data_IF_922884265086
#
_entry.id   IF_922884265086
#
_cell.length_a   1.000
_cell.length_b   1.000
_cell.length_c   1.000
_cell.angle_alpha   90.00
_cell.angle_beta   90.00
_cell.angle_gamma   90.00
#
_symmetry.space_group_name_H-M   'P 1'
#
loop_
_entity.id
_entity.type
_entity.pdbx_description
1 polymer ?
#
# COMPACT_ATOMS: atom_id res chain seq x y z
N UNK A 1 -21.42 2.83 -6.06
CA UNK A 1 -22.89 1.94 -5.70
C UNK A 1 -23.85 2.45 -6.08
N UNK A 2 -25.22 2.10 -6.88
CA UNK A 2 -26.48 2.43 -7.30
C UNK A 2 -27.74 1.63 -6.39
N UNK A 3 -27.45 0.92 -5.77
CA UNK A 3 -28.07 0.50 -4.99
C UNK A 3 -29.74 0.73 -5.05
N UNK A 4 -30.75 0.53 -5.01
CA UNK A 4 -31.97 0.83 -3.72
C UNK A 4 -31.54 -0.09 -2.21
N UNK A 5 -32.55 1.26 -1.67
CA UNK A 5 -32.70 0.41 -0.13
C UNK A 5 -33.38 -0.95 -0.14
N UNK A 6 -34.07 -1.46 -1.20
CA UNK A 6 -34.60 -2.93 -1.38
C UNK A 6 -33.52 -3.83 -1.54
N UNK A 7 -32.62 -3.31 -2.71
CA UNK A 7 -31.77 -4.33 -2.85
C UNK A 7 -30.30 -4.28 -1.77
N UNK A 8 -30.51 -3.60 -1.14
CA UNK A 8 -29.69 -3.65 -0.05
C UNK A 8 -30.30 -4.41 1.01
N UNK A 9 -31.08 -4.55 1.34
CA UNK A 9 -32.03 -5.48 2.18
C UNK A 9 -32.16 -6.78 2.19
N UNK A 10 -32.29 -6.89 0.42
CA UNK A 10 -32.01 -8.03 -0.21
C UNK A 10 -31.58 -8.95 0.27
N UNK A 11 -30.06 -7.75 -0.40
CA UNK A 11 -28.71 -8.62 -0.64
C UNK A 11 -28.34 -8.65 1.32
N UNK A 12 -28.76 -8.42 2.22
CA UNK A 12 -28.70 -8.79 3.67
C UNK A 12 -29.29 -9.69 4.02
N UNK A 13 -30.92 -10.19 3.72
CA UNK A 13 -31.70 -11.46 4.03
C UNK A 13 -32.38 -10.87 4.76
N UNK A 14 -32.85 -9.37 4.87
CA UNK A 14 -33.76 -8.59 5.88
C UNK A 14 -34.90 -7.85 5.10
N UNK A 15 -35.58 -7.04 6.00
CA UNK A 15 -36.11 -5.56 5.47
C UNK A 15 -36.21 -4.65 5.74
N UNK A 16 -36.19 -3.78 4.90
CA UNK A 16 -35.66 -2.10 5.48
C UNK A 16 -36.65 -1.37 6.47
N UNK A 17 -36.26 -0.94 7.16
CA UNK A 17 -37.23 -0.10 8.47
C UNK A 17 -38.22 0.68 7.75
N UNK A 18 -39.73 0.85 8.25
CA UNK A 18 -41.02 1.46 7.77
C UNK A 18 -41.04 2.89 7.67
N UNK A 19 -39.74 3.03 7.87
CA UNK A 19 -39.73 4.73 7.27
C UNK A 19 -39.02 4.85 6.16
N UNK A 20 -38.76 3.43 5.62
CA UNK A 20 -37.36 3.91 4.41
C UNK A 20 -38.30 3.70 3.18
N UNK A 21 -38.19 4.29 2.10
CA UNK A 21 -38.05 4.29 0.66
C UNK A 21 -37.55 3.35 0.19
N UNK A 22 -38.28 1.74 -0.18
CA UNK A 22 -37.52 0.64 -0.45
C UNK A 22 -37.34 0.85 -2.11
N UNK A 23 -36.91 2.39 -2.67
CA UNK A 23 -36.97 2.86 -3.96
C UNK A 23 -35.76 3.91 -4.34
N UNK A 24 -35.43 4.14 -3.19
CA UNK A 24 -34.77 5.11 -2.77
C UNK A 24 -33.27 4.79 -2.90
N UNK A 25 -32.50 5.71 -3.71
CA UNK A 25 -31.00 5.49 -3.72
C UNK A 25 -29.92 5.80 -2.96
N UNK A 26 -29.23 4.53 -2.61
CA UNK A 26 -28.02 5.01 -1.76
C UNK A 26 -26.56 4.99 -2.23
N UNK A 27 -26.59 6.40 -2.05
CA UNK A 27 -25.37 7.13 -2.87
C UNK A 27 -23.83 6.28 -2.03
N UNK A 28 -23.44 6.07 -1.40
CA UNK A 28 -22.45 5.39 -1.04
C UNK A 28 -21.98 4.43 0.10
N UNK A 29 -21.86 3.85 1.13
CA UNK A 29 -21.37 3.54 2.17
C UNK A 29 -20.49 3.79 2.80
N UNK A 30 -20.77 4.36 4.31
CA UNK A 30 -19.92 4.60 5.07
C UNK A 30 -20.00 4.03 6.78
N UNK A 31 -19.08 3.79 7.12
CA UNK A 31 -18.77 3.27 8.70
C UNK A 31 -18.04 4.46 9.54
N UNK A 32 -18.40 5.75 8.99
CA UNK A 32 -17.27 6.61 10.04
C UNK A 32 -18.41 8.05 10.28
N UNK A 33 -19.36 7.89 10.71
CA UNK A 33 -20.94 9.12 10.81
C UNK A 33 -20.15 10.54 11.25
N UNK A 34 -19.07 10.50 11.35
CA UNK A 34 -18.29 11.88 11.11
C UNK A 34 -17.74 12.56 9.57
N UNK A 35 -17.58 11.58 9.21
CA UNK A 35 -17.37 11.80 7.44
C UNK A 35 -18.80 11.27 6.27
N UNK A 36 -19.87 10.94 7.13
CA UNK A 36 -21.32 10.40 6.23
C UNK A 36 -21.34 11.68 5.18
N UNK A 37 -22.05 11.42 4.35
CA UNK A 37 -22.42 12.41 3.31
C UNK A 37 -24.05 12.02 3.03
N UNK A 38 -24.98 13.16 2.78
CA UNK A 38 -26.44 12.71 2.26
C UNK A 38 -26.36 12.09 1.31
N UNK A 39 -27.55 10.73 1.63
CA UNK A 39 -28.00 9.97 1.10
C UNK A 39 -26.92 8.43 1.06
N UNK A 40 -25.97 8.80 1.70
CA UNK A 40 -24.86 7.04 2.24
C UNK A 40 -25.71 6.40 3.46
N UNK A 41 -25.42 5.15 3.08
CA UNK A 41 -25.77 4.02 4.13
C UNK A 41 -25.00 3.83 5.05
N UNK A 42 -25.19 4.06 6.10
CA UNK A 42 -24.18 4.10 7.74
C UNK A 42 -24.24 2.63 8.05
N UNK A 43 -23.53 2.02 8.31
CA UNK A 43 -22.94 1.03 8.82
C UNK A 43 -22.01 0.80 10.32
N UNK A 44 -23.62 0.53 11.44
CA UNK A 44 -23.28 0.52 12.89
C UNK A 44 -22.31 -0.28 12.86
N UNK A 45 -20.38 -0.53 12.78
CA UNK A 45 -19.53 -1.29 13.25
C UNK A 45 -19.41 -1.02 14.82
N UNK A 46 -19.42 -2.47 15.43
CA UNK A 46 -18.99 -2.31 16.59
C UNK A 46 -17.58 -2.47 16.69
N UNK A 47 -16.73 -1.79 16.87
CA UNK A 47 -14.84 -1.69 17.03
C UNK A 47 -14.36 -1.76 18.81
N UNK A 48 -13.19 -1.86 18.66
CA UNK A 48 -12.63 -2.55 20.01
C UNK A 48 -12.69 -1.31 20.96
N UNK A 49 -12.53 -0.24 20.58
CA UNK A 49 -12.50 1.51 21.24
C UNK A 49 -13.86 1.96 21.55
N UNK A 50 -14.84 1.90 20.04
CA UNK A 50 -15.64 2.67 20.00
C UNK A 50 -17.28 1.54 19.11
N UNK A 51 -17.98 1.86 19.45
CA UNK A 51 -19.27 1.40 19.44
C UNK A 51 -20.12 2.31 18.15
N UNK A 52 -19.96 1.99 16.89
CA UNK A 52 -21.01 2.60 15.58
C UNK A 52 -21.99 3.14 16.35
N UNK A 53 -23.16 2.02 16.90
CA UNK A 53 -24.66 2.26 17.35
C UNK A 53 -24.63 3.11 18.18
N UNK A 54 -23.84 3.43 19.43
CA UNK A 54 -23.97 5.37 19.56
C UNK A 54 -24.06 6.06 18.59
N UNK A 55 -23.75 6.02 17.42
CA UNK A 55 -23.47 7.27 16.43
C UNK A 55 -24.98 7.15 15.32
N UNK A 56 -25.66 6.40 15.59
CA UNK A 56 -27.03 6.05 14.75
C UNK A 56 -27.45 7.98 14.66
N UNK A 57 -27.80 7.87 15.38
CA UNK A 57 -29.10 9.09 15.80
C UNK A 57 -28.06 10.38 15.05
N UNK A 58 -26.62 10.32 14.95
CA UNK A 58 -26.36 11.53 14.85
C UNK A 58 -25.86 11.26 13.14
N UNK A 59 -25.46 10.31 12.68
CA UNK A 59 -25.33 9.64 11.51
C UNK A 59 -26.51 9.72 9.94
N UNK A 60 -27.70 9.96 10.71
CA UNK A 60 -29.25 9.55 10.37
C UNK A 60 -29.27 11.28 10.19
N UNK A 61 -28.80 11.99 11.56
CA UNK A 61 -29.07 13.85 11.13
C UNK A 61 -28.39 14.09 10.24
N UNK A 62 -26.85 13.43 10.26
CA UNK A 62 -26.04 14.41 9.17
C UNK A 62 -26.23 14.34 7.79
N UNK A 63 -27.18 13.31 7.54
CA UNK A 63 -27.94 13.21 5.91
C UNK A 63 -28.29 11.99 5.67
N UNK A 64 -27.23 10.68 6.54
CA UNK A 64 -28.00 8.56 6.18
C UNK A 64 -29.01 8.68 5.75
N UNK A 65 -28.81 8.12 4.54
CA UNK A 65 -30.05 7.58 3.79
C UNK A 65 -31.27 6.58 4.76
N UNK A 66 -30.40 5.67 5.63
CA UNK A 66 -30.29 4.27 6.67
C UNK A 66 -29.39 4.04 7.04
N UNK A 67 -29.51 3.47 8.31
CA UNK A 67 -28.50 2.36 8.80
C UNK A 67 -28.81 0.88 9.18
N UNK A 68 -27.67 0.29 8.59
CA UNK A 68 -27.63 -1.07 9.40
C UNK A 68 -27.02 -0.92 10.85
N UNK A 69 -27.97 -2.20 11.01
CA UNK A 69 -27.32 -1.81 12.90
C UNK A 69 -27.67 -3.54 12.99
N UNK A 70 -26.95 -3.98 13.93
CA UNK A 70 -27.21 -5.31 15.11
C UNK A 70 -28.35 -5.09 15.29
N UNK A 71 -29.46 -6.52 15.46
CA UNK A 71 -30.93 -6.92 16.08
C UNK A 71 -31.11 -6.37 17.44
N UNK A 72 -30.11 -6.68 18.27
CA UNK A 72 -29.76 -6.58 19.38
C UNK A 72 -29.86 -5.18 20.03
N UNK A 73 -29.22 -4.38 19.02
CA UNK A 73 -29.42 -3.09 19.48
C UNK A 73 -30.30 -2.07 18.68
N UNK A 74 -31.26 -2.90 17.88
CA UNK A 74 -32.59 -2.02 17.27
C UNK A 74 -33.21 -1.52 18.45
N UNK A 75 -33.80 -2.52 19.89
CA UNK A 75 -34.68 -1.76 20.62
C UNK A 75 -34.03 0.02 21.32
N UNK A 76 -32.45 0.32 21.31
CA UNK A 76 -32.30 1.75 21.86
C UNK A 76 -32.84 2.65 21.06
N UNK A 77 -33.12 2.46 19.85
CA UNK A 77 -33.37 3.79 19.40
C UNK A 77 -35.09 3.81 18.91
N UNK A 78 -35.45 5.08 19.52
CA UNK A 78 -36.68 5.77 19.71
C UNK A 78 -37.23 6.09 17.99
N UNK A 79 -38.32 6.02 17.38
CA UNK A 79 -39.07 6.91 16.48
C UNK A 79 -38.56 8.14 16.11
N UNK A 80 -38.27 8.61 14.94
CA UNK A 80 -37.99 8.34 13.84
C UNK A 80 -36.91 7.58 13.82
N UNK A 81 -36.20 7.36 14.74
CA UNK A 81 -34.54 6.97 13.96
C UNK A 81 -34.91 5.05 13.91
N UNK A 82 -35.32 4.05 15.03
CA UNK A 82 -35.38 2.91 14.72
C UNK A 82 -35.99 2.38 13.00
N UNK A 83 -37.38 3.48 12.31
CA UNK A 83 -38.09 3.40 10.98
C UNK A 83 -37.24 3.41 9.96
N UNK A 84 -36.06 3.96 10.23
CA UNK A 84 -34.66 4.44 9.54
C UNK A 84 -33.66 3.39 9.61
N UNK A 85 -33.54 2.85 9.93
CA UNK A 85 -32.52 1.17 10.07
C UNK A 85 -33.51 0.03 9.69
N UNK A 86 -32.08 -1.05 9.47
CA UNK A 86 -32.10 -2.21 8.62
C UNK A 86 -31.05 -3.33 9.76
N UNK A 87 -32.40 -3.81 10.11
CA UNK A 87 -31.52 -4.55 11.26
C UNK A 87 -31.35 -5.90 10.62
N UNK A 88 -29.62 -6.81 11.42
CA UNK A 88 -29.21 -7.77 10.80
C UNK A 88 -29.07 -8.32 12.18
N UNK A 89 -27.83 -9.67 11.95
CA UNK A 89 -28.05 -10.30 12.95
C UNK A 89 -26.22 -9.23 13.38
N UNK A 90 -25.44 -9.47 12.67
CA UNK A 90 -24.52 -8.97 12.60
C UNK A 90 -23.55 -7.79 12.26
N UNK A 91 -23.45 -6.48 12.13
CA UNK A 91 -23.09 -5.37 11.13
C UNK A 91 -21.63 -5.44 10.27
N UNK A 92 -20.82 -6.65 11.07
CA UNK A 92 -19.69 -6.67 10.59
C UNK A 92 -19.19 -7.56 9.21
N UNK A 93 -20.70 -8.56 9.61
CA UNK A 93 -21.08 -9.47 8.77
C UNK A 93 -21.47 -8.84 7.38
N UNK A 94 -22.73 -8.69 7.65
CA UNK A 94 -23.75 -7.27 6.53
C UNK A 94 -22.45 -6.61 6.03
N UNK A 95 -21.48 -6.07 6.07
CA UNK A 95 -20.57 -5.08 5.81
C UNK A 95 -19.97 -5.74 4.71
N UNK A 96 -19.38 -7.53 5.04
CA UNK A 96 -18.84 -8.00 3.87
C UNK A 96 -19.73 -8.66 3.45
N UNK A 97 -20.66 -9.03 3.77
CA UNK A 97 -21.59 -9.53 2.65
C UNK A 97 -22.46 -8.85 1.57
N UNK A 98 -22.73 -7.10 2.01
CA UNK A 98 -23.14 -6.44 0.69
C UNK A 98 -21.82 -6.36 -0.04
N UNK A 99 -20.31 -6.34 0.30
CA UNK A 99 -19.46 -5.97 -0.53
C UNK A 99 -19.34 -7.06 -1.92
N UNK A 100 -19.54 -8.47 -0.92
CA UNK A 100 -19.94 -9.72 -2.00
C UNK A 100 -20.32 -9.67 -3.31
N UNK A 101 -22.16 -8.79 -2.71
CA UNK A 101 -23.18 -8.84 -3.40
C UNK A 101 -23.07 -7.97 -4.19
N UNK A 102 -22.30 -6.62 -4.39
CA UNK A 102 -22.01 -5.61 -5.25
C UNK A 102 -20.74 -6.20 -6.14
N UNK A 103 -19.87 -6.70 -5.22
CA UNK A 103 -18.62 -7.59 -6.28
C UNK A 103 -19.71 -8.46 -7.29
N UNK A 104 -20.23 -9.15 -6.97
CA UNK A 104 -21.06 -10.33 -7.87
C UNK A 104 -21.61 -9.37 -8.87
N UNK A 105 -22.43 -8.49 -8.61
CA UNK A 105 -23.47 -7.89 -9.45
C UNK A 105 -23.06 -6.79 -10.92
N UNK A 106 -21.84 -6.52 -10.26
CA UNK A 106 -20.67 -5.75 -10.96
C UNK A 106 -20.09 -6.80 -11.92
N UNK A 107 -19.38 -7.64 -11.44
CA UNK A 107 -19.20 -8.84 -12.53
C UNK A 107 -18.12 -8.68 -13.46
N UNK A 108 -17.40 -7.77 -13.03
CA UNK A 108 -16.06 -6.93 -13.85
C UNK A 108 -14.88 -7.88 -13.25
N UNK A 109 -13.43 -7.90 -14.27
CA UNK A 109 -12.27 -8.56 -13.52
C UNK A 109 -11.68 -7.75 -12.18
N UNK A 110 -11.57 -8.32 -11.20
CA UNK A 110 -9.77 -7.94 -10.05
C UNK A 110 -8.73 -8.32 -10.49
N UNK A 111 -7.64 -7.60 -9.80
CA UNK A 111 -6.55 -8.03 -9.35
C UNK A 111 -6.32 -7.66 -7.80
N UNK A 112 -5.83 -8.20 -7.26
CA UNK A 112 -5.80 -8.42 -5.85
C UNK A 112 -4.21 -8.20 -5.64
N UNK A 113 -3.96 -7.32 -4.71
CA UNK A 113 -2.08 -7.39 -4.96
C UNK A 113 -1.91 -7.23 -3.25
N UNK A 114 -0.98 -8.42 -2.94
CA UNK A 114 -0.23 -8.53 -1.53
C UNK A 114 1.28 -8.96 -1.73
N UNK A 115 2.13 -8.98 -0.47
CA UNK A 115 3.38 -8.96 -0.11
C UNK A 115 3.75 -8.24 0.91
N UNK A 116 4.64 -8.71 1.27
CA UNK A 116 5.55 -7.98 2.52
C UNK A 116 5.53 -6.74 2.15
N UNK A 117 6.17 -6.06 1.02
CA UNK A 117 7.11 -4.68 0.24
C UNK A 117 6.47 -5.10 -1.09
N UNK A 118 6.15 -3.64 -1.36
CA UNK A 118 5.80 -3.62 -2.96
C UNK A 118 4.24 -3.61 -3.43
N UNK A 119 3.41 -4.06 -2.89
CA UNK A 119 2.11 -3.91 -2.76
C UNK A 119 1.22 -2.13 -3.61
N UNK A 120 1.67 -1.61 -2.47
CA UNK A 120 1.11 0.17 -2.91
C UNK A 120 1.48 0.30 -4.46
N UNK A 121 3.11 0.19 -4.56
CA UNK A 121 3.98 0.54 -5.90
C UNK A 121 3.29 -0.17 -6.98
N UNK A 122 3.23 -1.89 -6.79
CA UNK A 122 2.52 -2.63 -7.87
C UNK A 122 0.97 -2.09 -8.12
N UNK A 123 0.52 -1.79 -7.52
CA UNK A 123 -1.38 -1.43 -7.78
C UNK A 123 -1.19 0.04 -8.72
N UNK A 124 -0.22 0.76 -8.09
CA UNK A 124 -0.04 1.93 -8.78
C UNK A 124 -0.22 2.11 -10.41
N UNK A 125 0.84 1.39 -10.31
CA UNK A 125 1.26 0.92 -11.56
C UNK A 125 0.59 -0.14 -12.17
N UNK A 126 -0.03 -1.06 -12.15
CA UNK A 126 -1.22 -1.50 -12.44
C UNK A 126 -2.30 -0.86 -13.06
N UNK A 127 -2.47 -0.02 -11.85
CA UNK A 127 -4.07 0.86 -12.07
C UNK A 127 -3.52 2.12 -13.16
N UNK A 128 -2.25 2.42 -13.24
CA UNK A 128 -1.84 3.45 -14.38
C UNK A 128 -1.88 2.73 -15.90
N UNK A 129 -1.29 1.51 -16.06
CA UNK A 129 -1.66 0.98 -16.72
C UNK A 129 -2.41 0.34 -17.72
N UNK A 130 -3.61 -0.37 -16.58
CA UNK A 130 -4.90 -0.16 -17.20
C UNK A 130 -5.71 0.69 -17.46
N UNK A 131 -5.47 1.72 -16.99
CA UNK A 131 -5.60 3.27 -17.24
C UNK A 131 -5.88 3.56 -18.21
N UNK A 132 -4.56 3.53 -19.28
CA UNK A 132 -4.12 3.72 -20.34
C UNK A 132 -5.65 3.53 -21.55
N UNK A 133 -6.28 2.42 -21.41
CA UNK A 133 -7.58 1.91 -21.69
C UNK A 133 -8.82 1.52 -21.29
N UNK A 134 -8.26 1.76 -19.99
CA UNK A 134 -9.97 1.19 -19.31
C UNK A 134 -10.21 2.77 -17.79
N UNK A 135 -11.40 2.22 -17.43
CA UNK A 135 -12.07 2.77 -16.53
C UNK A 135 -11.28 1.30 -15.14
N UNK A 136 -10.73 2.44 -14.39
CA UNK A 136 -10.47 1.36 -13.16
C UNK A 136 -10.76 1.99 -12.39
N UNK A 137 -11.24 0.87 -11.18
CA UNK A 137 -11.18 1.22 -9.72
C UNK A 137 -9.96 1.12 -9.02
N UNK A 138 -9.65 1.46 -7.98
CA UNK A 138 -8.31 1.22 -7.37
C UNK A 138 -8.60 1.20 -5.75
N UNK A 139 -8.01 0.26 -4.82
CA UNK A 139 -8.07 0.88 -3.60
C UNK A 139 -6.60 2.22 -3.06
N UNK A 140 -7.63 3.00 -2.55
CA UNK A 140 -7.10 4.30 -2.05
C UNK A 140 -6.88 4.15 -0.70
N UNK A 141 -5.57 4.88 -0.04
CA UNK A 141 -4.65 4.59 1.22
C UNK A 141 -3.92 3.89 1.31
N UNK A 142 -4.69 3.53 2.86
CA UNK A 142 -4.65 1.92 3.46
C UNK A 142 -5.85 1.36 3.60
N UNK A 143 -6.61 1.48 2.74
CA UNK A 143 -8.00 0.50 2.45
C UNK A 143 -7.98 -1.20 2.14
N UNK A 144 -7.06 -1.76 2.66
CA UNK A 144 -6.87 -3.06 2.18
C UNK A 144 -7.03 -4.09 3.31
N UNK A 145 -7.53 -3.94 4.41
CA UNK A 145 -7.87 -4.86 5.23
C UNK A 145 -9.72 -4.92 5.45
N UNK A 146 -10.31 -5.85 6.46
CA UNK A 146 -11.20 -6.37 6.14
C UNK A 146 -12.68 -5.47 6.29
N UNK A 147 -12.14 -3.93 6.60
CA UNK A 147 -13.13 -3.00 6.68
C UNK A 147 -12.73 -2.24 5.55
N UNK A 148 -11.67 -1.85 5.03
CA UNK A 148 -11.33 -0.97 3.89
C UNK A 148 -11.54 -1.58 2.60
N UNK A 149 -11.50 -2.85 2.10
CA UNK A 149 -11.51 -3.53 0.97
C UNK A 149 -13.31 -3.40 0.93
N UNK A 150 -14.17 -3.41 1.59
CA UNK A 150 -15.44 -3.72 1.44
C UNK A 150 -16.19 -2.04 1.01
N UNK A 151 -15.38 -1.31 2.23
CA UNK A 151 -15.48 -0.01 1.42
C UNK A 151 -15.21 0.96 -0.24
N UNK A 152 -13.91 0.17 -0.68
CA UNK A 152 -13.59 -0.02 -1.86
C UNK A 152 -14.66 -0.12 -2.71
N UNK A 153 -14.79 -1.09 -2.91
CA UNK A 153 -15.84 -2.13 -3.46
C UNK A 153 -17.27 -1.63 -3.25
N UNK A 154 -17.46 -0.79 -2.87
CA UNK A 154 -18.69 -0.11 -2.48
C UNK A 154 -18.72 1.04 -3.77
N UNK A 155 -17.30 1.43 -4.17
CA UNK A 155 -16.75 2.43 -5.15
C UNK A 155 -16.89 2.18 -6.23
N UNK A 156 -17.40 1.12 -6.80
CA UNK A 156 -17.74 0.29 -8.19
C UNK A 156 -18.94 1.06 -8.58
N UNK A 157 -18.33 1.28 -10.23
CA UNK A 157 -19.71 1.95 -10.77
C UNK A 157 -19.87 1.04 -12.01
N UNK A 158 -20.83 1.19 -12.82
CA UNK A 158 -21.13 0.04 -13.89
C UNK A 158 -20.21 0.52 -15.18
N UNK A 159 -19.48 1.52 -14.93
CA UNK A 159 -18.75 2.11 -16.01
C UNK A 159 -17.19 1.65 -15.79
N UNK A 160 -16.84 0.95 -14.63
CA UNK A 160 -15.69 0.40 -14.26
C UNK A 160 -15.50 -0.85 -15.07
N UNK A 161 -14.07 -1.01 -15.50
CA UNK A 161 -14.20 -2.06 -16.52
C UNK A 161 -13.20 -3.20 -15.81
N UNK A 162 -12.58 -2.51 -14.55
CA UNK A 162 -11.30 -3.49 -14.28
C UNK A 162 -11.44 -2.91 -12.16
N UNK A 163 -10.92 -3.28 -11.23
CA UNK A 163 -10.74 -2.99 -10.29
C UNK A 163 -9.17 -3.97 -10.18
N UNK A 164 -8.61 -2.72 -8.93
CA UNK A 164 -7.29 -3.17 -8.12
C UNK A 164 -7.14 -2.79 -7.27
N UNK A 165 -6.94 -3.80 -6.24
CA UNK A 165 -7.36 -4.02 -4.65
C UNK A 165 -5.89 -4.72 -4.03
N UNK A 166 -5.41 -3.52 -3.26
CA UNK A 166 -4.37 -3.65 -2.18
C UNK A 166 -5.15 -4.75 -1.10
N UNK A 167 -4.77 -5.66 -0.84
CA UNK A 167 -5.02 -6.71 -0.02
C UNK A 167 -3.75 -7.28 1.23
N UNK A 168 -3.97 -6.38 2.76
CA UNK A 168 -3.00 -6.62 3.51
C UNK A 168 -3.22 -7.53 4.22
N UNK A 169 -2.38 -8.12 5.17
CA UNK A 169 -2.74 -8.62 6.87
C UNK A 169 -2.10 -8.69 7.52
N UNK A 170 -1.95 -9.03 8.97
CA UNK A 170 -1.48 -8.83 9.95
C UNK A 170 -1.13 -10.46 10.63
N UNK A 171 -2.26 -10.93 10.33
CA UNK A 171 -2.51 -12.40 10.59
C UNK A 171 -3.05 -13.65 9.45
N UNK A 172 -2.55 -14.80 9.88
CA UNK A 172 -3.27 -15.86 8.58
C UNK A 172 -4.76 -15.56 8.92
N UNK A 173 -5.61 -16.10 7.93
CA UNK A 173 -6.67 -16.43 7.62
C UNK A 173 -7.30 -14.95 6.87
N UNK A 174 -6.61 -13.78 7.18
CA UNK A 174 -7.04 -12.51 6.62
C UNK A 174 -7.05 -12.66 5.04
N UNK A 175 -6.08 -13.07 4.31
CA UNK A 175 -6.35 -12.43 3.17
C UNK A 175 -7.44 -13.92 2.25
N UNK A 176 -7.51 -14.53 2.83
CA UNK A 176 -8.53 -15.47 2.63
C UNK A 176 -10.00 -15.59 2.60
N UNK A 177 -9.84 -14.60 3.93
CA UNK A 177 -11.49 -13.31 4.01
C UNK A 177 -10.94 -12.58 3.27
N UNK A 178 -10.57 -11.72 2.89
CA UNK A 178 -10.04 -10.74 1.67
C UNK A 178 -10.38 -11.43 0.32
N UNK A 179 -9.82 -12.59 -0.11
CA UNK A 179 -10.20 -12.95 -1.11
C UNK A 179 -11.80 -13.74 -1.11
N UNK A 180 -12.27 -14.12 -0.62
CA UNK A 180 -13.85 -14.37 0.25
C UNK A 180 -14.81 -13.35 -0.89
N UNK A 181 -14.22 -12.08 -0.35
CA UNK A 181 -15.29 -10.83 -0.81
C UNK A 181 -14.96 -10.40 -2.23
N UNK A 182 -13.74 -10.34 -2.32
CA UNK A 182 -13.32 -9.32 -3.79
C UNK A 182 -13.19 -10.73 -5.10
N UNK A 183 -12.96 -12.01 -4.65
CA UNK A 183 -12.99 -12.83 -5.42
C UNK A 183 -12.09 -12.63 -6.76
N UNK A 184 -10.84 -12.85 -6.86
CA UNK A 184 -10.07 -11.99 -7.74
C UNK A 184 -9.33 -13.13 -8.50
N UNK A 185 -9.70 -12.51 -10.12
CA UNK A 185 -9.28 -13.13 -10.91
C UNK A 185 -8.06 -12.94 -11.34
N UNK A 186 -7.50 -12.27 -10.92
CA UNK A 186 -6.11 -12.04 -11.02
C UNK A 186 -5.09 -11.95 -9.45
N UNK A 187 -4.34 -12.70 -8.91
CA UNK A 187 -3.50 -12.59 -7.99
C UNK A 187 -1.99 -12.20 -8.04
N UNK A 188 -1.80 -11.10 -7.07
CA UNK A 188 -0.40 -10.69 -7.34
C UNK A 188 0.43 -11.01 -5.99
N UNK A 189 1.79 -11.47 -5.92
CA UNK A 189 2.03 -11.72 -5.23
C UNK A 189 4.09 -11.42 -5.19
N UNK A 190 4.09 -9.79 -4.91
CA UNK A 190 5.33 -9.55 -5.01
C UNK A 190 6.89 -9.74 -4.10
N UNK A 191 6.37 -10.43 -2.96
CA UNK A 191 7.21 -10.61 -2.25
C UNK A 191 7.53 -11.16 -0.46
N UNK A 192 7.58 -11.99 -0.07
CA UNK A 192 7.74 -12.35 1.18
C UNK A 192 9.40 -12.19 1.53
N UNK A 193 9.03 -11.32 3.32
CA UNK A 193 9.68 -10.57 3.92
C UNK A 193 10.08 -10.52 5.23
N UNK A 194 11.15 -10.55 6.25
CA UNK A 194 10.35 -10.75 7.54
C UNK A 194 9.85 -9.07 8.04
N UNK A 195 8.79 -9.25 7.87
CA UNK A 195 7.41 -8.36 8.17
C UNK A 195 6.50 -8.74 9.48
N UNK A 196 5.87 -8.58 10.09
CA UNK A 196 4.47 -8.62 11.20
C UNK A 196 5.40 -9.43 11.74
N UNK A 197 6.58 -9.85 12.02
CA UNK A 197 7.16 -10.99 13.09
C UNK A 197 6.37 -11.11 14.56
N UNK A 198 5.66 -9.83 15.05
CA UNK A 198 5.29 -9.65 16.39
C UNK A 198 4.09 -10.71 16.45
N UNK A 199 3.72 -10.89 15.41
CA UNK A 199 2.43 -11.77 15.12
C UNK A 199 2.84 -13.36 14.18
N UNK A 200 3.60 -13.30 13.79
CA UNK A 200 4.04 -15.02 13.06
C UNK A 200 5.29 -15.25 13.66
N UNK A 201 5.51 -16.42 13.90
CA UNK A 201 6.50 -17.61 14.46
C UNK A 201 7.92 -17.25 13.48
N UNK A 202 7.25 -17.25 12.27
CA UNK A 202 8.64 -16.69 11.23
C UNK A 202 8.32 -16.67 9.89
N UNK A 203 8.89 -16.42 8.67
CA UNK A 203 8.84 -15.85 7.21
C UNK A 203 8.21 -16.86 6.88
N UNK A 204 8.14 -18.10 7.03
CA UNK A 204 7.75 -19.20 6.31
C UNK A 204 6.39 -19.04 6.50
N UNK A 205 5.68 -18.95 7.64
CA UNK A 205 4.00 -18.65 8.18
C UNK A 205 3.21 -17.26 7.62
N UNK A 206 4.31 -16.51 7.38
CA UNK A 206 4.34 -15.06 6.43
C UNK A 206 3.76 -15.57 5.13
N UNK A 207 4.83 -16.23 4.35
CA UNK A 207 4.65 -16.87 3.12
C UNK A 207 3.03 -17.95 3.29
N UNK A 208 2.99 -19.31 4.29
CA UNK A 208 1.73 -18.98 4.36
C UNK A 208 0.27 -18.33 3.99
N UNK A 209 0.12 -17.30 4.77
CA UNK A 209 -0.37 -16.47 5.27
C UNK A 209 -0.51 -15.56 3.94
N UNK A 210 0.31 -15.20 3.03
CA UNK A 210 0.45 -14.49 1.93
C UNK A 210 -0.35 -15.37 0.22
N UNK A 211 0.17 -16.37 0.28
CA UNK A 211 -0.12 -17.62 -0.24
C UNK A 211 -2.33 -17.78 -0.41
N UNK A 212 -2.31 -17.79 0.58
CA UNK A 212 -4.25 -17.43 0.78
C UNK A 212 -4.89 -17.07 -0.26
N UNK A 213 -4.08 -15.69 -0.98
CA UNK A 213 -4.85 -15.12 -1.86
C UNK A 213 -4.73 -15.80 -3.35
N UNK A 214 -3.61 -16.47 -3.84
CA UNK A 214 -3.46 -17.48 -4.84
C UNK A 214 -4.79 -18.65 -4.47
N UNK A 215 -4.88 -19.25 -3.57
CA UNK A 215 -5.53 -20.27 -3.00
C UNK A 215 -7.47 -19.49 -2.99
N UNK A 216 -7.37 -18.44 -2.88
CA UNK A 216 -8.47 -17.79 -3.00
C UNK A 216 -8.94 -17.19 -4.39
N UNK A 217 -8.46 -17.59 -5.62
CA UNK A 217 -8.75 -17.29 -6.50
C UNK A 217 -9.85 -17.67 -7.44
N UNK A 218 -10.59 -16.92 -7.95
CA UNK A 218 -11.97 -16.93 -8.28
C UNK A 218 -11.99 -18.21 -9.78
N UNK A 219 -11.40 -19.02 -9.13
CA UNK A 219 -11.45 -20.54 -10.20
C UNK A 219 -10.69 -20.63 -10.94
N UNK A 220 -10.58 -21.51 -12.67
CA UNK A 220 -9.92 -21.97 -13.34
C UNK A 220 -9.42 -20.73 -14.46
N UNK A 221 -9.91 -20.15 -14.18
CA UNK A 221 -9.58 -18.86 -15.24
C UNK A 221 -9.07 -18.05 -14.87
N UNK A 222 -8.80 -17.76 -13.02
CA UNK A 222 -8.07 -16.91 -12.88
C UNK A 222 -6.38 -16.81 -13.14
N UNK A 223 -5.73 -15.98 -12.48
CA UNK A 223 -4.31 -16.01 -13.20
C UNK A 223 -3.21 -15.40 -11.70
N UNK A 224 -2.37 -16.39 -11.48
CA UNK A 224 -1.28 -16.13 -10.29
C UNK A 224 -0.56 -15.25 -11.05
N UNK A 225 0.01 -14.09 -10.71
CA UNK A 225 1.37 -13.83 -11.22
C UNK A 225 2.09 -13.71 -9.71
N UNK A 226 3.30 -14.28 -10.22
CA UNK A 226 4.29 -14.76 -8.92
C UNK A 226 5.63 -14.53 -9.30
N UNK A 227 6.59 -13.57 -8.24
CA UNK A 227 7.94 -13.36 -8.44
C UNK A 227 9.12 -14.53 -8.04
N UNK A 228 9.33 -14.85 -9.54
CA UNK A 228 10.04 -15.65 -9.62
C UNK A 228 11.81 -15.89 -8.76
N UNK A 229 11.89 -14.26 -8.66
CA UNK A 229 12.93 -14.14 -7.60
C UNK A 229 12.94 -14.30 -6.27
N UNK A 230 11.83 -15.33 -5.57
CA UNK A 230 11.92 -15.02 -4.38
C UNK A 230 11.14 -16.91 -4.61
N UNK A 231 11.92 -17.79 -3.92
CA UNK A 231 11.75 -18.91 -3.91
C UNK A 231 10.24 -19.33 -3.05
N UNK A 232 9.99 -18.64 -2.48
CA UNK A 232 8.47 -19.18 -1.80
C UNK A 232 7.38 -18.73 -2.18
N UNK A 233 7.30 -17.36 -2.92
CA UNK A 233 6.15 -16.75 -3.98
C UNK A 233 6.15 -17.89 -5.02
N UNK A 234 7.32 -18.26 -5.73
CA UNK A 234 7.60 -19.09 -6.63
C UNK A 234 6.46 -20.35 -6.76
N UNK A 235 7.07 -20.97 -5.22
CA UNK A 235 6.23 -21.99 -5.00
C UNK A 235 4.86 -22.23 -4.76
N UNK A 236 4.14 -20.60 -4.39
CA UNK A 236 2.77 -20.70 -4.81
C UNK A 236 1.91 -21.00 -5.99
N UNK A 237 2.96 -21.36 -7.05
CA UNK A 237 2.56 -21.46 -8.20
C UNK A 237 1.26 -23.17 -8.17
N UNK A 238 2.11 -24.18 -7.35
CA UNK A 238 1.20 -25.18 -7.16
C UNK A 238 -0.03 -25.33 -6.48
N UNK A 239 -0.17 -23.91 -6.19
CA UNK A 239 -1.58 -24.16 -5.50
C UNK A 239 -2.63 -23.00 -6.29
N UNK A 240 -2.46 -22.51 -7.57
CA UNK A 240 -2.97 -21.90 -8.10
C UNK A 240 -4.38 -22.70 -8.51
N UNK A 241 -5.34 -22.27 -8.47
CA UNK A 241 -6.54 -22.81 -9.02
C UNK A 241 -6.61 -22.74 -11.03
N UNK A 242 -5.72 -21.82 -11.40
CA UNK A 242 -5.83 -21.23 -13.36
C UNK A 242 -4.22 -21.18 -13.19
N UNK A 243 -4.28 -20.44 -14.59
CA UNK A 243 -3.02 -19.53 -14.92
C UNK A 243 -2.02 -18.98 -13.95
N UNK A 244 -0.60 -19.66 -14.77
CA UNK A 244 0.48 -18.96 -13.60
C UNK A 244 1.31 -18.48 -14.52
N UNK A 245 2.12 -17.39 -14.13
CA UNK A 245 2.65 -15.82 -15.17
C UNK A 245 3.71 -15.70 -13.69
N UNK A 246 5.33 -15.83 -14.04
CA UNK A 246 5.62 -15.36 -13.00
C UNK A 246 7.01 -14.11 -14.14
N UNK A 247 7.12 -13.58 -12.72
CA UNK A 247 7.73 -12.31 -13.36
C UNK A 247 9.37 -12.11 -12.94
N UNK A 248 10.46 -11.70 -13.15
CA UNK A 248 11.60 -11.92 -12.19
C UNK A 248 12.98 -11.07 -13.07
N UNK A 249 13.94 -10.48 -12.20
CA UNK A 249 15.29 -10.00 -12.92
C UNK A 249 16.43 -10.78 -12.95
N UNK A 250 16.18 -11.76 -11.73
CA UNK A 250 17.99 -12.72 -11.43
C UNK A 250 17.17 -14.26 -11.92
N UNK A 251 16.08 -14.69 -11.69
CA UNK A 251 15.99 -15.98 -11.66
C UNK A 251 14.67 -16.29 -13.50
N UNK A 252 14.72 -17.02 -14.20
CA UNK A 252 13.91 -17.46 -15.48
C UNK A 252 12.49 -17.44 -15.05
N UNK A 253 11.97 -16.14 -16.14
CA UNK A 253 10.64 -16.19 -15.46
C UNK A 253 9.99 -15.63 -17.11
N UNK A 254 8.56 -15.82 -16.66
CA UNK A 254 7.84 -15.27 -18.18
C UNK A 254 7.99 -14.18 -18.94
N UNK A 255 8.28 -13.10 -17.64
CA UNK A 255 8.17 -11.86 -17.76
C UNK A 255 9.86 -11.42 -17.06
N UNK A 256 10.43 -10.63 -17.63
CA UNK A 256 11.63 -10.44 -16.96
C UNK A 256 12.21 -8.81 -17.77
N UNK A 257 13.14 -8.48 -16.49
CA UNK A 257 13.83 -7.07 -17.40
C UNK A 257 15.45 -7.84 -17.01
N UNK A 258 16.38 -7.63 -18.44
CA UNK A 258 16.94 -7.73 -18.65
C UNK A 258 18.31 -6.55 -18.95
N UNK A 259 19.48 -5.92 -18.65
CA UNK A 259 20.20 -4.99 -19.26
C UNK A 259 20.05 -3.87 -18.28
N UNK A 260 19.89 -4.23 -17.44
CA UNK A 260 18.85 -2.45 -16.35
C UNK A 260 20.45 -1.86 -16.15
N UNK A 261 19.84 -0.82 -16.53
CA UNK A 261 20.56 0.65 -16.32
C UNK A 261 20.20 1.12 -15.28
N UNK A 262 20.22 1.53 -13.92
CA UNK A 262 20.05 1.73 -12.65
C UNK A 262 20.48 3.28 -12.64
N UNK A 263 19.69 4.41 -12.31
CA UNK A 263 20.09 5.66 -12.47
C UNK A 263 19.69 6.49 -11.07
N UNK A 264 19.82 5.34 -9.91
CA UNK A 264 19.31 5.62 -8.65
C UNK A 264 17.91 6.61 -8.11
N UNK A 265 17.59 7.52 -7.66
CA UNK A 265 16.31 8.27 -7.60
C UNK A 265 16.10 9.19 -8.57
N UNK A 266 16.90 8.94 -9.80
CA UNK A 266 16.52 9.58 -11.50
C UNK A 266 15.65 8.63 -11.98
N UNK A 267 15.19 6.82 -11.57
CA UNK A 267 14.57 5.94 -12.15
C UNK A 267 15.46 5.01 -12.65
N UNK A 268 14.86 3.98 -13.91
CA UNK A 268 15.42 2.96 -14.36
C UNK A 268 15.49 3.06 -16.01
N UNK A 269 16.84 2.35 -16.50
CA UNK A 269 16.10 1.82 -18.38
C UNK A 269 16.11 0.50 -17.95
N UNK A 270 15.29 -0.43 -18.71
CA UNK A 270 16.14 -2.08 -18.68
C UNK A 270 15.03 -2.34 -20.14
N UNK A 271 15.94 -3.63 -20.30
CA UNK A 271 15.12 -4.73 -21.78
C UNK A 271 14.29 -5.30 -20.76
N UNK A 272 12.65 -4.68 -21.15
CA UNK A 272 11.26 -5.78 -20.81
C UNK A 272 11.81 -6.80 -21.81
N UNK A 273 11.76 -8.15 -21.50
CA UNK A 273 11.98 -9.46 -21.94
C UNK A 273 10.24 -10.15 -21.99
N UNK A 274 9.57 -10.83 -23.20
CA UNK A 274 8.06 -12.13 -22.65
C UNK A 274 8.64 -12.65 -24.25
N UNK A 275 8.10 -13.77 -24.17
CA UNK A 275 7.57 -14.87 -25.07
C UNK A 275 7.42 -14.03 -26.16
N UNK A 276 7.01 -13.24 -26.30
CA UNK A 276 6.60 -12.14 -27.72
C UNK A 276 7.15 -11.13 -27.86
N UNK A 277 7.79 -10.30 -26.93
CA UNK A 277 8.58 -9.11 -27.61
C UNK A 277 9.98 -9.02 -26.54
N UNK A 278 10.88 -8.36 -26.93
CA UNK A 278 11.80 -7.67 -26.45
C UNK A 278 11.59 -6.34 -26.93
N UNK A 279 11.63 -5.21 -25.69
CA UNK A 279 11.55 -3.32 -25.99
C UNK A 279 12.25 -3.22 -24.59
N UNK A 280 12.82 -1.98 -24.86
CA UNK A 280 13.71 -1.42 -24.04
C UNK A 280 12.90 -0.58 -23.44
N UNK A 281 12.38 -0.30 -22.25
CA UNK A 281 11.44 0.56 -21.19
C UNK A 281 12.28 1.68 -20.08
N UNK A 282 11.66 2.91 -20.25
CA UNK A 282 12.33 3.53 -18.86
C UNK A 282 11.27 3.50 -18.16
N UNK A 283 11.75 4.33 -16.72
CA UNK A 283 10.83 3.80 -15.76
C UNK A 283 11.05 4.82 -14.53
N UNK A 284 10.32 6.15 -13.97
CA UNK A 284 10.60 7.28 -13.83
C UNK A 284 10.39 7.09 -12.28
N UNK A 285 10.25 5.63 -11.99
CA UNK A 285 10.34 5.19 -10.41
C UNK A 285 11.59 4.98 -9.96
N UNK A 286 12.31 5.03 -9.04
CA UNK A 286 13.21 4.92 -8.43
C UNK A 286 13.49 3.34 -7.86
N UNK A 287 14.56 3.09 -7.98
CA UNK A 287 15.23 2.14 -7.81
C UNK A 287 15.03 0.09 -7.98
N UNK A 288 15.88 -0.86 -8.20
CA UNK A 288 15.56 -2.14 -8.82
C UNK A 288 14.22 -2.69 -8.62
N UNK A 289 13.83 -2.45 -6.92
CA UNK A 289 12.64 -3.29 -6.80
C UNK A 289 11.48 -2.50 -7.53
N UNK A 290 11.55 -0.97 -8.04
CA UNK A 290 10.26 -0.29 -8.67
C UNK A 290 10.47 -1.45 -10.64
N UNK A 291 11.34 -2.24 -10.73
CA UNK A 291 11.53 -2.62 -11.40
C UNK A 291 10.90 -4.15 -11.57
N UNK A 292 11.15 -4.85 -11.04
CA UNK A 292 10.06 -5.63 -10.18
C UNK A 292 8.74 -5.64 -10.10
N UNK A 293 8.34 -4.77 -9.37
CA UNK A 293 6.97 -4.24 -8.89
C UNK A 293 6.41 -3.58 -10.80
N UNK A 294 6.95 -3.06 -11.44
CA UNK A 294 6.74 -2.84 -12.61
C UNK A 294 6.40 -4.23 -13.82
N UNK A 295 7.54 -5.32 -13.54
CA UNK A 295 7.37 -6.35 -13.85
C UNK A 295 5.85 -7.31 -13.51
N UNK A 296 5.40 -6.85 -12.43
CA UNK A 296 4.30 -7.55 -11.70
C UNK A 296 3.59 -6.90 -12.24
N UNK A 297 3.47 -6.21 -12.59
CA UNK A 297 2.24 -4.99 -12.82
C UNK A 297 1.62 -5.02 -14.47
N UNK A 298 2.54 -5.16 -15.48
CA UNK A 298 2.63 -5.50 -16.32
C UNK A 298 2.44 -7.38 -17.00
N UNK A 299 2.80 -8.39 -15.85
CA UNK A 299 2.73 -9.69 -16.11
C UNK A 299 0.92 -8.99 -15.91
N UNK A 300 0.43 -8.87 -14.80
CA UNK A 300 -1.14 -8.30 -14.74
C UNK A 300 -1.60 -8.27 -15.63
N UNK A 301 -1.41 -6.86 -16.25
CA UNK A 301 -2.13 -6.40 -17.33
C UNK A 301 -2.15 -7.01 -18.70
N UNK A 302 -1.13 -7.84 -18.59
CA UNK A 302 -1.78 -9.03 -19.87
C UNK A 302 -2.87 -9.50 -19.68
N UNK A 303 -3.29 -9.66 -18.81
CA UNK A 303 -4.94 -10.52 -18.96
C UNK A 303 -5.65 -9.48 -19.45
N UNK A 304 -5.52 -8.41 -19.66
CA UNK A 304 -6.34 -6.86 -20.34
C UNK A 304 -6.18 -7.20 -21.32
N UNK A 305 -5.21 -7.62 -22.06
CA UNK A 305 -4.50 -7.60 -23.67
C UNK A 305 -3.25 -5.76 -23.19
N UNK A 306 -3.39 -5.73 -22.19
CA UNK A 306 -2.34 -4.54 -21.98
C UNK A 306 -0.95 -5.21 -21.91
N UNK A 307 0.11 -4.24 -22.79
CA UNK A 307 1.38 -5.00 -23.12
C UNK A 307 2.54 -3.86 -22.75
N UNK A 308 3.71 -4.24 -23.27
CA UNK A 308 5.12 -3.29 -23.58
C UNK A 308 4.56 -1.64 -24.11
N UNK A 309 3.62 -2.02 -25.55
CA UNK A 309 3.40 -0.77 -25.75
C UNK A 309 2.29 0.40 -25.03
N UNK A 310 1.88 0.35 -24.14
CA UNK A 310 1.30 1.01 -23.76
C UNK A 310 2.41 1.74 -22.32
N UNK A 311 3.19 0.24 -22.01
CA UNK A 311 3.96 0.34 -21.11
C UNK A 311 4.86 1.80 -20.60
N UNK A 312 5.30 2.13 -21.79
CA UNK A 312 6.26 3.45 -22.58
C UNK A 312 5.71 4.72 -21.49
N UNK A 313 4.72 5.20 -22.24
CA UNK A 313 4.55 6.21 -22.11
C UNK A 313 3.72 6.13 -20.34
N UNK A 314 3.34 5.20 -19.90
CA UNK A 314 2.91 5.20 -18.39
C UNK A 314 3.99 4.96 -17.89
N UNK A 315 5.11 4.13 -17.89
CA UNK A 315 6.27 4.51 -16.56
C UNK A 315 7.09 6.08 -16.65
N UNK A 316 6.75 6.52 -18.11
CA UNK A 316 7.22 8.09 -17.89
C UNK A 316 6.87 8.84 -17.52
N UNK A 317 5.41 8.68 -17.35
CA UNK A 317 4.55 9.69 -16.58
C UNK A 317 4.36 9.48 -14.88
N UNK A 318 4.90 7.74 -14.78
CA UNK A 318 4.59 7.27 -13.02
C UNK A 318 5.55 8.27 -12.43
N UNK A 319 5.10 8.90 -11.22
CA UNK A 319 5.40 9.36 -10.09
C UNK A 319 5.70 8.21 -8.76
N UNK A 320 6.27 8.22 -7.69
CA UNK A 320 6.65 7.58 -7.05
C UNK A 320 5.39 8.09 -5.86
N UNK A 321 4.40 6.93 -5.40
CA UNK A 321 3.71 7.69 -4.32
C UNK A 321 4.15 8.83 -3.32
N UNK A 322 3.44 9.22 -3.06
CA UNK A 322 3.59 9.84 -1.75
C UNK A 322 4.09 9.69 -0.27
N UNK A 323 5.38 10.06 0.55
CA UNK A 323 6.13 9.02 1.54
C UNK A 323 6.78 7.69 0.33
N UNK A 324 6.89 7.05 -0.72
CA UNK A 324 7.49 6.35 -1.15
C UNK A 324 8.49 6.15 -2.36
N UNK A 325 9.20 6.96 -1.87
CA UNK A 325 10.93 7.59 -2.70
C UNK A 325 10.53 8.70 -3.53
N UNK A 326 9.66 9.21 -2.99
CA UNK A 326 9.46 10.62 -3.55
C UNK A 326 10.87 11.39 -3.66
N UNK A 327 11.35 11.64 -4.68
CA UNK A 327 12.46 12.88 -4.64
C UNK A 327 12.31 14.08 -4.42
N UNK A 328 12.31 14.71 -4.04
CA UNK A 328 12.07 16.36 -3.60
C UNK A 328 13.41 17.21 -3.42
N UNK A 329 13.85 18.06 -4.14
CA UNK A 329 14.77 18.89 -4.77
C UNK A 329 14.41 20.15 -4.01
N UNK A 330 15.52 20.86 -3.06
CA UNK A 330 16.02 22.05 -2.85
C UNK A 330 16.65 23.35 -3.66
N UNK A 331 16.50 24.41 -3.39
CA UNK A 331 16.86 25.05 -4.44
C UNK A 331 18.32 25.61 -4.24
N UNK A 332 18.72 25.48 -2.69
CA UNK A 332 19.95 25.58 -2.39
C UNK A 332 20.83 24.09 -3.08
N UNK A 333 20.20 23.09 -3.73
CA UNK A 333 21.13 22.22 -4.61
C UNK A 333 21.24 21.19 -3.55
N UNK A 334 20.69 21.14 -2.43
CA UNK A 334 20.42 19.71 -1.89
C UNK A 334 19.22 18.94 -2.05
N UNK A 335 18.88 17.33 -2.01
CA UNK A 335 18.20 16.89 -2.09
C UNK A 335 17.39 15.96 -1.25
N UNK A 336 16.03 15.21 -1.37
CA UNK A 336 15.42 15.01 -0.03
C UNK A 336 14.69 13.82 -0.84
N UNK A 337 15.41 12.11 -0.66
CA UNK A 337 14.23 11.39 -1.08
C UNK A 337 13.34 10.94 0.14
N UNK A 338 12.05 10.86 0.06
CA UNK A 338 11.12 11.04 1.47
C UNK A 338 10.12 9.23 1.27
N UNK A 339 11.03 8.85 1.87
CA UNK A 339 10.73 7.62 1.79
C UNK A 339 9.72 6.93 3.33
N UNK A 340 8.82 8.24 4.00
CA UNK A 340 8.86 8.27 5.08
C UNK A 340 7.29 7.29 5.93
N UNK A 341 6.63 6.25 4.37
CA UNK A 341 5.36 5.93 5.06
C UNK A 341 5.56 4.39 5.92
N UNK A 342 6.32 4.16 5.65
CA UNK A 342 6.66 3.00 6.84
C UNK A 342 7.90 2.04 6.33
N UNK A 343 8.79 1.28 6.98
CA UNK A 343 9.82 0.65 7.12
C UNK A 343 9.49 -1.15 7.49
N UNK A 344 10.61 -1.83 6.72
CA UNK A 344 10.87 -2.95 7.63
C UNK A 344 12.43 -2.81 6.97
N UNK A 345 13.23 -4.39 7.53
CA UNK A 345 14.64 -4.48 7.09
C UNK A 345 15.03 -4.03 5.46
N UNK A 346 14.01 -5.39 5.07
CA UNK A 346 14.27 -5.70 3.72
C UNK A 346 14.38 -4.03 2.51
N UNK A 347 13.03 -3.52 3.22
CA UNK A 347 12.80 -2.09 2.14
C UNK A 347 13.65 -0.97 2.82
N UNK A 348 14.42 -1.07 4.18
CA UNK A 348 15.84 0.07 4.44
C UNK A 348 16.96 -0.66 3.69
N UNK A 349 17.01 -1.52 3.65
CA UNK A 349 18.57 -2.58 2.72
C UNK A 349 18.28 -1.74 1.31
N UNK A 350 17.31 -1.61 0.80
CA UNK A 350 16.75 -1.60 -1.01
C UNK A 350 17.03 0.17 -1.19
N UNK A 351 16.67 0.79 0.04
CA UNK A 351 16.17 1.82 -0.02
C UNK A 351 17.48 2.88 0.24
N UNK A 352 18.55 2.12 1.24
CA UNK A 352 20.06 2.56 1.45
C UNK A 352 20.79 2.35 -0.32
N UNK A 353 20.48 0.97 -0.88
CA UNK A 353 20.99 0.94 -1.80
C UNK A 353 20.90 1.78 -2.48
N UNK A 354 19.85 2.31 -2.96
CA UNK A 354 18.79 3.07 -3.76
C UNK A 354 20.19 4.44 -3.86
N UNK A 355 20.21 4.67 -2.31
CA UNK A 355 20.68 6.38 -1.63
C UNK A 355 22.35 6.07 -2.02
N UNK A 356 22.61 4.94 -2.05
CA UNK A 356 24.56 4.66 -2.39
C UNK A 356 24.58 5.06 -4.33
N UNK A 357 23.66 4.23 -4.97
CA UNK A 357 23.45 4.08 -6.31
C UNK A 357 23.03 5.54 -7.23
N UNK A 358 22.28 6.45 -6.04
CA UNK A 358 22.02 7.91 -6.70
C UNK A 358 23.13 8.83 -7.33
N UNK A 359 23.13 9.09 -8.72
CA UNK A 359 24.65 10.08 -8.93
C UNK A 359 24.19 11.25 -8.57
N UNK A 360 25.43 11.99 -9.02
CA UNK A 360 25.75 13.57 -8.78
C UNK A 360 25.44 14.48 -7.07
N UNK A 361 25.59 13.57 -6.14
CA UNK A 361 25.69 14.11 -4.89
C UNK A 361 26.97 13.87 -4.29
N UNK A 362 27.34 14.59 -3.30
CA UNK A 362 28.46 14.93 -2.90
C UNK A 362 28.45 13.74 -1.72
N UNK A 363 27.51 14.19 -0.70
CA UNK A 363 27.48 13.63 0.61
C UNK A 363 25.56 12.64 0.40
N UNK A 364 25.90 11.46 1.11
CA UNK A 364 24.62 10.84 0.96
C UNK A 364 24.26 10.35 2.51
N UNK A 365 23.48 10.91 2.87
CA UNK A 365 22.60 10.82 4.38
C UNK A 365 21.48 10.22 4.46
N UNK A 366 21.36 9.13 5.39
CA UNK A 366 20.53 8.28 5.94
C UNK A 366 19.72 8.37 7.43
N UNK A 367 18.74 9.09 6.97
CA UNK A 367 17.58 9.22 8.57
C UNK A 367 17.03 7.86 8.69
N UNK A 368 17.15 7.22 9.19
CA UNK A 368 16.51 5.70 9.48
C UNK A 368 15.91 5.84 11.16
N UNK A 369 14.42 5.56 10.68
CA UNK A 369 14.01 5.64 12.24
C UNK A 369 13.31 4.02 12.29
N UNK A 370 12.94 3.88 13.86
CA UNK A 370 12.72 2.92 14.24
C UNK A 370 11.48 2.07 12.91
N UNK A 371 11.75 0.59 13.18
CA UNK A 371 10.89 -0.47 12.41
C UNK A 371 10.56 -1.01 12.93
N UNK A 372 8.93 -1.39 13.30
CA UNK A 372 7.89 -1.77 14.21
C UNK A 372 7.30 -2.81 13.91
N UNK A 373 6.98 -4.01 14.63
CA UNK A 373 6.22 -4.63 14.14
C UNK A 373 7.12 -6.37 14.04
N UNK A 374 8.00 -6.04 14.50
CA UNK A 374 9.61 -7.16 14.91
C UNK A 374 9.93 -7.85 15.87
N UNK A 375 8.71 -7.55 16.47
CA UNK A 375 9.01 -8.33 18.11
C UNK A 375 10.56 -8.42 18.97
N UNK A 376 11.01 -9.45 19.46
CA UNK A 376 12.10 -9.67 20.27
C UNK A 376 13.15 -9.72 18.94
N UNK A 377 13.05 -9.88 17.61
CA UNK A 377 14.11 -9.74 16.84
C UNK A 377 14.59 -8.33 16.65
N UNK A 378 13.92 -7.65 17.09
CA UNK A 378 13.46 -5.56 16.97
C UNK A 378 15.09 -5.30 16.53
N UNK A 379 16.19 -5.42 17.71
CA UNK A 379 17.44 -4.95 18.05
C UNK A 379 18.32 -5.19 17.39
N UNK A 380 18.23 -6.85 17.10
CA UNK A 380 19.07 -7.29 16.27
C UNK A 380 18.95 -7.10 14.62
N UNK A 381 17.67 -6.97 14.10
CA UNK A 381 17.54 -6.68 12.83
C UNK A 381 17.50 -4.88 12.55
N UNK A 382 17.77 -4.39 13.37
CA UNK A 382 17.74 -2.98 13.57
C UNK A 382 19.87 -2.70 13.45
N UNK A 383 20.40 -3.32 14.31
CA UNK A 383 21.74 -3.65 14.02
C UNK A 383 22.50 -4.01 12.56
N UNK A 384 21.88 -5.31 12.16
CA UNK A 384 22.01 -5.70 11.08
C UNK A 384 21.90 -4.57 9.85
N UNK A 385 20.81 -3.42 9.77
CA UNK A 385 20.45 -2.60 8.90
C UNK A 385 21.68 -1.45 8.60
N UNK A 386 22.15 -1.70 10.47
CA UNK A 386 23.03 -0.17 10.21
C UNK A 386 24.62 -1.18 9.81
N UNK A 387 25.04 -2.36 9.98
CA UNK A 387 26.04 -3.31 9.06
C UNK A 387 25.92 -3.10 7.95
N UNK A 388 24.94 -2.96 7.33
CA UNK A 388 24.66 -3.35 5.89
C UNK A 388 24.37 -2.04 4.96
N UNK A 389 24.18 -0.49 5.45
CA UNK A 389 24.46 0.83 5.65
C UNK A 389 26.31 0.69 5.43
N UNK A 390 26.30 0.23 6.41
CA UNK A 390 28.47 0.58 6.14
C UNK A 390 28.76 0.29 5.15
N UNK A 391 28.37 -1.09 4.98
CA UNK A 391 29.12 -2.45 4.02
C UNK A 391 29.16 -1.53 3.06
N UNK A 392 27.88 -0.66 2.30
CA UNK A 392 27.87 -0.09 1.06
C UNK A 392 29.47 0.57 0.62
N UNK A 393 29.97 1.17 1.96
CA UNK A 393 30.62 2.03 1.82
C UNK A 393 30.14 3.43 0.90
N UNK A 394 28.80 3.75 0.53
CA UNK A 394 28.47 4.68 0.33
C UNK A 394 27.64 5.37 0.75
N UNK A 395 27.43 5.34 2.12
CA UNK A 395 26.78 6.29 3.21
C UNK A 395 27.87 7.09 3.51
N UNK A 396 27.36 8.64 4.06
CA UNK A 396 28.57 9.42 4.18
C UNK A 396 28.03 9.74 6.04
N UNK A 397 26.35 9.36 6.67
CA UNK A 397 25.98 9.70 7.38
C UNK A 397 25.07 8.65 7.65
N UNK A 398 24.73 7.87 8.75
CA UNK A 398 23.63 7.83 9.43
C UNK A 398 23.43 7.93 10.47
N UNK A 399 21.92 8.65 10.72
CA UNK A 399 21.20 8.73 11.63
C UNK A 399 20.35 7.78 11.98
N UNK A 400 19.78 7.95 13.17
CA UNK A 400 18.82 6.68 14.21
C UNK A 400 17.58 8.02 14.88
N UNK A 401 16.78 7.33 14.25
CA UNK A 401 15.55 8.27 15.01
C UNK A 401 14.50 7.04 15.59
N UNK A 402 14.50 7.28 17.10
CA UNK A 402 13.31 6.56 18.20
C UNK A 402 13.90 5.69 18.02
N UNK A 403 13.58 4.92 19.43
CA UNK A 403 13.17 3.51 19.60
C UNK A 403 14.57 2.77 19.51
N UNK A 404 14.58 1.15 19.05
CA UNK A 404 15.55 0.96 18.60
C UNK A 404 16.49 1.08 17.16
N UNK A 405 16.08 2.24 16.63
CA UNK A 405 16.44 2.87 16.03
C UNK A 405 18.48 3.66 16.39
N UNK A 406 18.51 3.29 17.64
CA UNK A 406 20.03 3.43 18.48
C UNK A 406 20.95 2.31 17.68
N UNK A 407 20.33 0.78 17.62
CA UNK A 407 20.93 -0.16 16.77
C UNK A 407 21.51 -0.38 16.07
N UNK A 408 20.73 0.64 14.88
CA UNK A 408 21.03 0.89 13.19
C UNK A 408 22.65 1.74 13.41
N UNK A 409 22.39 2.52 14.48
CA UNK A 409 24.07 3.56 14.94
C UNK A 409 25.09 2.69 14.99
N UNK A 410 24.56 1.89 16.33
CA UNK A 410 25.28 1.24 16.63
C UNK A 410 26.20 -0.06 15.72
N UNK A 411 25.35 -0.76 15.13
CA UNK A 411 25.49 -1.71 14.00
C UNK A 411 26.63 -0.83 13.05
N UNK A 412 26.17 0.72 12.67
CA UNK A 412 26.67 0.80 11.37
C UNK A 412 28.62 1.19 12.34
N UNK A 413 28.22 1.77 12.96
CA UNK A 413 29.57 1.67 13.76
C UNK A 413 30.77 0.41 14.40
N UNK A 414 30.06 -0.55 14.73
CA UNK A 414 30.47 -1.97 14.28
C UNK A 414 30.90 -2.49 13.79
N UNK A 415 30.65 -1.74 12.21
CA UNK A 415 30.91 -2.30 10.68
C UNK A 415 31.86 -0.96 10.44
N UNK A 416 32.32 0.01 11.27
CA UNK A 416 33.89 0.59 11.15
C UNK A 416 33.58 2.18 10.73
N UNK A 417 32.08 2.47 10.24
CA UNK A 417 31.75 4.05 10.33
C UNK A 417 31.97 4.74 11.40
N UNK A 418 33.02 6.19 11.36
CA UNK A 418 33.54 6.55 12.71
C UNK A 418 32.13 7.21 13.26
N UNK A 419 32.21 7.04 14.74
CA UNK A 419 31.19 7.78 15.38
C UNK A 419 30.62 8.72 15.44
N UNK A 420 31.84 9.87 14.70
CA UNK A 420 31.45 11.38 14.15
C UNK A 420 30.89 11.64 12.51
N UNK A 421 30.17 10.45 12.32
CA UNK A 421 29.68 10.31 11.02
C UNK A 421 28.29 9.42 11.03
N UNK A 422 27.94 10.00 12.65
CA UNK A 422 26.35 8.59 13.16
C UNK A 422 26.12 9.66 14.20
N UNK A 423 24.79 9.75 14.29
CA UNK A 423 23.74 10.31 15.15
C UNK A 423 22.60 9.68 15.52
N UNK A 424 22.15 9.90 16.80
CA UNK A 424 20.94 9.27 17.14
C UNK A 424 19.99 10.67 17.85
N UNK A 425 18.73 10.61 17.82
CA UNK A 425 17.90 10.98 18.02
C UNK A 425 16.22 11.04 18.31
N UNK A 426 15.87 10.78 19.80
CA UNK A 426 14.93 10.35 20.52
C UNK A 426 13.82 10.33 19.80
N UNK A 427 13.50 11.75 19.24
CA UNK A 427 12.63 11.82 18.37
C UNK A 427 12.66 12.54 16.66
N UNK A 428 11.47 12.62 15.87
CA UNK A 428 11.49 12.70 14.45
C UNK A 428 11.82 14.71 14.40
N UNK A 429 11.48 15.14 15.42
CA UNK A 429 11.71 16.96 15.65
C UNK A 429 13.10 16.86 15.77
N UNK A 430 13.62 16.17 17.00
CA UNK A 430 15.30 16.69 17.11
C UNK A 430 16.11 16.59 16.19
N UNK A 431 15.72 15.22 15.04
CA UNK A 431 16.81 14.88 13.83
C UNK A 431 16.09 16.17 12.52
N UNK A 432 15.17 16.75 12.80
CA UNK A 432 14.52 17.86 11.69
C UNK A 432 15.43 19.50 11.97
N UNK A 433 15.58 19.32 13.54
CA UNK A 433 15.86 20.45 13.65
C UNK A 433 17.70 20.42 13.45
N UNK A 434 18.19 19.56 13.40
CA UNK A 434 19.65 19.46 13.39
C UNK A 434 19.94 19.23 12.17
N UNK A 435 19.18 18.53 11.14
CA UNK A 435 19.09 18.61 9.37
C UNK A 435 19.12 19.26 8.74
N UNK A 436 18.04 20.67 9.53
CA UNK A 436 17.79 21.63 8.74
C UNK A 436 18.94 22.64 8.66
N UNK A 437 20.19 22.58 10.20
CA UNK A 437 21.08 23.96 10.11
C UNK A 437 22.66 22.57 9.09
N UNK A 438 22.39 20.92 9.16
CA UNK A 438 23.22 20.40 8.76
C UNK A 438 23.49 20.24 6.83
N UNK A 439 21.86 20.14 6.32
CA UNK A 439 22.29 19.93 5.31
C UNK A 439 22.53 20.46 4.29
N UNK A 440 23.32 20.74 3.31
CA UNK A 440 24.33 21.46 2.19
C UNK A 440 23.84 21.40 0.93
N UNK A 441 24.27 22.24 0.12
CA UNK A 441 24.48 22.27 -1.30
C UNK A 441 25.26 20.51 -1.93
N UNK A 442 24.43 20.02 -2.35
CA UNK A 442 25.41 18.52 -3.15
C UNK A 442 24.80 17.60 -2.45
N UNK A 443 24.01 17.71 -0.88
CA UNK A 443 23.16 16.60 0.30
C UNK A 443 22.46 15.99 -0.85
N UNK A 444 22.42 14.43 -0.45
CA UNK A 444 21.18 13.49 -0.64
C UNK A 444 20.99 13.20 0.58
N UNK A 445 19.97 13.14 0.92
CA UNK A 445 19.00 12.72 2.23
C UNK A 445 17.86 11.60 1.96
N UNK A 446 17.89 10.39 2.80
CA UNK A 446 16.85 9.50 2.88
C UNK A 446 16.33 9.70 4.12
N UNK A 447 14.97 10.00 4.12
CA UNK A 447 14.13 9.86 5.10
C UNK A 447 13.30 8.75 4.79
N UNK A 448 13.24 7.76 6.12
CA UNK A 448 12.76 6.66 6.11
C UNK A 448 12.14 5.95 7.14
N UNK A 449 10.81 5.46 7.90
CA UNK A 449 10.91 4.74 9.10
C UNK A 449 9.61 4.45 9.31
N UNK A 450 9.03 3.33 10.54
CA UNK A 450 7.44 2.91 10.31
C UNK A 450 6.49 3.76 10.37
N UNK A 451 5.76 3.61 9.95
CA UNK A 451 4.25 4.88 9.74
C UNK A 451 4.60 5.63 11.31
N UNK A 452 4.16 4.27 12.87
CA UNK A 452 3.99 5.23 14.21
C UNK A 452 5.49 6.03 14.96
N UNK A 453 6.47 6.04 13.69
CA UNK A 453 7.47 7.23 14.03
C UNK A 453 7.10 8.43 13.71
N UNK A 454 6.53 8.75 12.74
CA UNK A 454 6.04 9.90 11.82
C UNK A 454 7.76 10.26 11.20
N UNK A 455 8.16 9.75 10.70
CA UNK A 455 9.09 10.15 10.07
C UNK A 455 8.70 11.39 8.92
N UNK A 456 7.54 11.28 8.56
CA UNK A 456 7.52 12.68 7.64
C UNK A 456 7.24 13.68 8.15
N UNK A 457 7.44 14.53 9.50
CA UNK A 457 7.66 15.52 10.69
C UNK A 457 8.95 15.98 10.24
N UNK A 458 10.36 15.11 9.63
CA UNK A 458 11.84 15.85 9.41
C UNK A 458 11.02 16.11 7.91
N UNK A 459 10.59 15.65 6.94
CA UNK A 459 10.47 16.27 5.69
C UNK A 459 9.77 17.47 5.52
N UNK A 460 8.45 17.73 6.34
CA UNK A 460 7.96 18.47 6.47
C UNK A 460 8.32 19.49 6.85
N UNK A 461 9.45 19.76 8.17
CA UNK A 461 9.80 20.25 8.80
C UNK A 461 10.95 21.08 7.71
N UNK A 462 11.70 20.56 6.77
CA UNK A 462 12.26 20.90 6.21
C UNK A 462 12.28 21.35 4.99
N UNK A 463 11.16 20.70 4.09
CA UNK A 463 9.99 21.79 3.28
C UNK A 463 9.53 22.91 3.86
N UNK A 464 9.10 23.37 5.00
CA UNK A 464 8.71 24.16 5.77
C UNK A 464 9.77 25.35 5.52
N UNK A 465 10.89 24.83 6.30
CA UNK A 465 11.90 26.22 6.76
C UNK A 465 12.46 26.15 4.89
N UNK A 466 12.96 25.40 4.30
CA UNK A 466 13.31 25.93 2.73
C UNK A 466 11.94 27.11 1.77
N UNK A 467 10.91 26.80 2.20
CA UNK A 467 9.48 27.68 1.81
C UNK A 467 9.49 29.60 2.80
N UNK A 468 10.10 29.16 3.62
CA UNK A 468 10.02 30.62 4.55
C UNK A 468 11.57 31.01 3.94
N UNK A 469 12.48 30.88 3.68
CA UNK A 469 13.70 31.36 2.99
C UNK A 469 13.33 31.58 1.27
N UNK A 470 12.30 31.34 0.58
CA UNK A 470 12.36 32.31 -0.70
C UNK A 470 12.85 30.96 -1.45
N UNK A 471 13.27 29.71 -1.30
CA UNK A 471 13.98 28.80 -2.01
C UNK A 471 13.51 27.83 -2.49
N UNK A 472 12.04 27.25 -3.07
CA UNK A 472 11.45 26.84 -3.81
C UNK A 472 11.55 26.78 -5.13
N UNK A 473 12.45 26.50 -5.75
CA UNK A 473 12.13 26.48 -7.55
C UNK A 473 11.13 25.21 -7.95
N UNK A 474 10.12 26.06 -8.58
CA UNK A 474 8.80 24.82 -8.61
C UNK A 474 9.16 23.82 -9.72
N UNK A 475 8.71 22.48 -8.98
CA UNK A 475 8.20 21.71 -9.37
C UNK A 475 6.98 21.03 -8.24
N UNK A 476 5.80 22.00 -8.48
CA UNK A 476 4.79 21.58 -7.75
C UNK A 476 4.23 20.30 -6.74
N UNK A 477 4.92 21.32 -5.53
CA UNK A 477 3.10 20.75 -4.79
C UNK A 477 2.04 21.01 -4.94
N UNK A 478 1.21 20.32 -6.17
CA UNK A 478 -0.07 20.35 -5.55
C UNK A 478 -0.67 19.36 -4.96
N UNK A 479 -1.85 20.17 -4.06
CA UNK A 479 -3.04 19.75 -3.16
C UNK A 479 -3.56 18.52 -3.69
#
# INVERSE_FOLDING_TARGET
MRWTIAQVADALGTRPGRGLNALARVAGVSIDSRTIRAGELFIAIHGLRHDGHDHVASALESGAIAAVVAEAQLPRYADPVSDRCIAVAGTFEALKQLALAVRESWGGKIAGVTGSVGKTTTKEVLAALLGAKLRVLKSEGNLNNEYGLPLTLFRLEETDQAAVLEMGMSRRGELARLAAIARPDVGIVTRVSPAHLEFFASVDEIALAKRELIEGLNGRESTAVLNADDPRVAAFGAFAPGRVLTYGIEKPAFFMAQEIEDRGALGSAFDYVSPESRVRLELNVPGRHAIANALAALAAASVWDIGAAEAQSVFLSLRAPAMRGELLRFSNGAALINDSYNSSPAALEAMTELLGATPNFRRRILAAGEMRELGTASPELHREAGQFAAKTGKIDWIIGVAGDAAQIVEGAVAAGVPRTRTKFFATPEEAAEFLAGFMVSGDLLLVKGSRGVKMEQIVESLIARQAATGAITGQEVRH
#
